data_IF_690839790506
#
_entry.id   IF_690839790506
#
_cell.length_a   1.000
_cell.length_b   1.000
_cell.length_c   1.000
_cell.angle_alpha   90.00
_cell.angle_beta   90.00
_cell.angle_gamma   90.00
#
_symmetry.space_group_name_H-M   'P 1'
#
loop_
_entity.id
_entity.type
_entity.pdbx_description
1 polymer ?
#
# COMPACT_ATOMS: atom_id res chain seq x y z
N UNK A 1 32.74 -0.65 3.89
CA UNK A 1 32.74 -0.99 2.10
C UNK A 1 33.01 -2.49 1.76
N UNK A 2 32.95 -3.33 2.50
CA UNK A 2 33.11 -5.03 1.63
C UNK A 2 31.89 -5.36 2.10
N UNK A 3 30.74 -5.31 2.51
CA UNK A 3 29.48 -6.00 2.53
C UNK A 3 28.55 -5.73 1.35
N UNK A 4 28.37 -4.60 0.74
CA UNK A 4 27.46 -3.96 -0.30
C UNK A 4 27.99 -4.61 -1.89
N UNK A 5 29.64 -4.46 -1.23
CA UNK A 5 30.15 -5.16 -2.92
C UNK A 5 29.38 -6.87 -2.87
N UNK A 6 29.98 -7.57 -1.76
CA UNK A 6 29.75 -9.31 -1.26
C UNK A 6 28.27 -9.22 -1.40
N UNK A 7 27.32 -8.52 -1.18
CA UNK A 7 26.25 -8.84 -1.28
C UNK A 7 25.88 -9.10 -3.02
N UNK A 8 26.37 -7.22 -3.79
CA UNK A 8 26.30 -7.37 -5.46
C UNK A 8 26.77 -8.72 -6.01
N UNK A 9 28.11 -9.32 -5.43
CA UNK A 9 28.77 -9.75 -6.20
C UNK A 9 28.26 -11.40 -6.13
N UNK A 10 27.34 -11.59 -4.92
CA UNK A 10 26.69 -13.26 -4.71
C UNK A 10 25.49 -12.77 -5.49
N UNK A 11 24.86 -11.93 -5.61
CA UNK A 11 23.39 -11.53 -6.52
C UNK A 11 23.84 -11.75 -7.96
N UNK A 12 24.97 -11.27 -8.46
CA UNK A 12 25.40 -11.39 -9.53
C UNK A 12 25.75 -12.82 -10.01
N UNK A 13 26.75 -13.95 -9.00
CA UNK A 13 26.81 -15.73 -9.26
C UNK A 13 25.60 -16.07 -9.07
N UNK A 14 24.82 -15.79 -8.63
CA UNK A 14 23.50 -16.53 -8.42
C UNK A 14 22.26 -16.25 -9.46
N UNK A 15 22.91 -15.05 -10.23
CA UNK A 15 21.57 -14.89 -11.46
C UNK A 15 21.34 -13.60 -11.46
N UNK A 16 20.87 -13.26 -10.05
CA UNK A 16 20.21 -11.91 -9.90
C UNK A 16 20.43 -10.75 -9.84
N UNK A 17 21.26 -10.51 -11.65
CA UNK A 17 21.67 -9.55 -11.89
C UNK A 17 20.78 -8.25 -12.41
N UNK A 18 19.17 -8.27 -12.05
CA UNK A 18 18.30 -7.91 -12.68
C UNK A 18 17.89 -6.57 -11.42
N UNK A 19 18.29 -7.10 -10.05
CA UNK A 19 17.77 -6.67 -8.64
C UNK A 19 18.27 -4.95 -8.94
N UNK A 20 17.63 -4.09 -8.96
CA UNK A 20 17.66 -2.13 -8.80
C UNK A 20 18.80 -1.59 -7.88
N UNK A 21 19.02 -2.59 -6.60
CA UNK A 21 19.81 -2.61 -5.96
C UNK A 21 21.29 -2.29 -5.99
N UNK A 22 21.65 -3.79 -7.18
CA UNK A 22 22.60 -3.98 -7.75
C UNK A 22 23.19 -3.36 -8.74
N UNK A 23 21.92 -3.04 -9.52
CA UNK A 23 22.64 -2.03 -10.62
C UNK A 23 23.12 -0.34 -10.32
N UNK A 24 22.30 -0.16 -9.25
CA UNK A 24 22.62 1.04 -8.32
C UNK A 24 23.80 0.73 -7.71
N UNK A 25 24.56 0.03 -7.50
CA UNK A 25 25.83 -0.53 -6.51
C UNK A 25 26.57 -0.60 -7.85
N UNK A 26 26.67 -1.31 -9.10
CA UNK A 26 27.53 -1.23 -9.97
C UNK A 26 28.03 -0.11 -11.06
N UNK A 27 26.89 1.01 -10.61
CA UNK A 27 27.17 2.21 -10.97
C UNK A 27 27.96 3.21 -10.21
N UNK A 28 28.10 2.71 -9.04
CA UNK A 28 29.11 3.02 -7.94
C UNK A 28 30.52 2.80 -7.62
N UNK A 29 30.46 1.07 -7.86
CA UNK A 29 31.67 0.44 -7.98
C UNK A 29 32.27 0.27 -9.02
N UNK A 30 33.59 0.72 -9.32
CA UNK A 30 34.32 0.00 -10.77
C UNK A 30 34.66 -1.27 -10.56
N UNK A 31 35.04 -1.47 -9.30
CA UNK A 31 35.51 -3.16 -9.05
C UNK A 31 34.94 -4.22 -9.38
N UNK A 32 33.33 -3.93 -8.58
CA UNK A 32 32.73 -4.77 -8.98
C UNK A 32 31.39 -4.64 -10.41
N UNK A 33 31.95 -3.95 -10.99
CA UNK A 33 31.69 -3.50 -12.74
C UNK A 33 32.32 -4.68 -13.41
N UNK A 34 33.99 -4.04 -13.06
CA UNK A 34 34.77 -5.16 -13.95
C UNK A 34 34.88 -6.65 -13.27
N UNK A 35 34.20 -7.18 -12.61
CA UNK A 35 34.29 -8.21 -12.08
C UNK A 35 32.51 -8.46 -12.65
N UNK A 36 31.72 -8.48 -12.74
CA UNK A 36 30.52 -8.46 -13.30
C UNK A 36 30.65 -9.27 -14.35
N UNK A 37 30.84 -9.18 -15.26
CA UNK A 37 31.24 -10.05 -16.40
C UNK A 37 31.41 -11.43 -16.18
N UNK A 38 32.42 -11.93 -15.40
CA UNK A 38 32.77 -12.95 -15.05
C UNK A 38 31.95 -13.95 -14.03
N UNK A 39 31.22 -13.05 -12.88
CA UNK A 39 30.20 -13.76 -12.45
C UNK A 39 29.26 -14.23 -12.77
N UNK A 40 28.42 -13.23 -13.86
CA UNK A 40 27.55 -13.40 -14.69
C UNK A 40 28.08 -14.46 -15.65
N UNK A 41 29.25 -14.73 -16.02
CA UNK A 41 29.12 -16.05 -16.85
C UNK A 41 29.30 -17.67 -15.75
N UNK A 42 29.54 -16.84 -14.55
CA UNK A 42 29.63 -18.15 -13.44
C UNK A 42 27.96 -18.79 -12.96
N UNK A 43 27.12 -17.81 -13.14
CA UNK A 43 25.79 -17.84 -13.11
C UNK A 43 25.27 -18.07 -14.03
N UNK A 44 25.42 -18.34 -15.60
CA UNK A 44 25.49 -19.02 -16.71
C UNK A 44 25.81 -20.34 -17.02
N UNK A 45 26.77 -20.30 -16.38
CA UNK A 45 27.31 -22.02 -16.55
C UNK A 45 26.92 -23.10 -15.25
N UNK A 46 26.98 -22.54 -14.46
CA UNK A 46 26.12 -22.71 -12.95
C UNK A 46 24.28 -23.37 -13.36
N UNK A 47 23.64 -22.54 -14.22
CA UNK A 47 22.75 -22.52 -14.25
C UNK A 47 22.24 -23.53 -15.93
N UNK A 48 23.12 -23.78 -16.24
CA UNK A 48 23.24 -25.03 -17.33
C UNK A 48 23.75 -26.45 -17.25
N UNK A 49 24.47 -26.31 -16.04
CA UNK A 49 24.47 -27.77 -15.53
C UNK A 49 23.05 -28.44 -15.27
N UNK A 50 22.66 -30.20 -15.20
CA UNK A 50 21.88 -30.09 -15.40
C UNK A 50 21.46 -30.66 -14.18
N UNK A 51 20.66 -30.18 -12.62
CA UNK A 51 20.38 -30.28 -11.60
C UNK A 51 19.31 -31.65 -11.82
N UNK A 52 19.49 -32.86 -10.92
CA UNK A 52 18.23 -34.03 -10.96
C UNK A 52 17.44 -33.37 -10.74
N UNK A 53 16.11 -33.81 -11.30
CA UNK A 53 14.97 -33.59 -11.11
C UNK A 53 14.52 -33.47 -9.94
N UNK A 54 14.07 -32.54 -9.25
CA UNK A 54 13.44 -32.31 -7.58
C UNK A 54 12.11 -33.69 -7.95
N UNK A 55 11.91 -34.19 -6.36
CA UNK A 55 10.77 -35.13 -6.36
C UNK A 55 9.41 -34.50 -6.54
N UNK A 56 8.89 -35.44 -6.74
CA UNK A 56 7.34 -34.43 -7.26
C UNK A 56 6.78 -33.82 -5.41
N UNK A 57 6.91 -34.58 -4.63
CA UNK A 57 7.04 -34.55 -3.18
C UNK A 57 7.42 -32.79 -2.68
N UNK A 58 8.80 -32.93 -3.34
CA UNK A 58 9.41 -31.85 -2.77
C UNK A 58 8.59 -30.26 -2.46
N UNK A 59 7.95 -29.67 -3.88
CA UNK A 59 6.72 -28.93 -3.85
C UNK A 59 6.02 -29.25 -2.61
N UNK A 60 5.56 -30.05 -2.46
CA UNK A 60 4.16 -29.96 -1.23
C UNK A 60 4.88 -29.90 0.12
N UNK A 61 6.15 -30.26 -0.06
CA UNK A 61 6.97 -30.24 1.43
C UNK A 61 7.30 -28.63 1.82
N UNK A 62 8.47 -27.93 0.53
CA UNK A 62 8.50 -26.94 1.08
C UNK A 62 7.54 -26.19 0.91
N UNK A 63 6.48 -26.17 0.63
CA UNK A 63 5.17 -25.15 0.64
C UNK A 63 4.73 -25.92 1.90
N UNK A 64 4.59 -26.45 2.47
CA UNK A 64 4.11 -27.17 3.99
C UNK A 64 4.95 -26.73 5.12
N UNK A 65 6.04 -26.64 4.77
CA UNK A 65 7.04 -26.12 5.75
C UNK A 65 7.18 -24.37 5.45
N UNK A 66 6.93 -23.62 4.21
CA UNK A 66 6.67 -22.40 4.39
C UNK A 66 5.52 -21.71 4.60
N UNK A 67 4.38 -22.53 4.88
CA UNK A 67 2.87 -22.07 4.89
C UNK A 67 2.99 -21.40 6.13
N UNK A 68 3.80 -21.21 7.30
CA UNK A 68 3.34 -20.48 8.20
C UNK A 68 3.85 -19.11 8.13
N UNK A 69 4.79 -19.30 7.56
CA UNK A 69 6.08 -17.91 7.67
C UNK A 69 5.66 -16.84 6.26
N UNK A 70 4.72 -18.07 5.14
CA UNK A 70 3.92 -16.83 4.01
C UNK A 70 2.99 -16.80 4.60
N UNK A 71 2.05 -17.40 6.02
CA UNK A 71 0.68 -16.65 6.45
C UNK A 71 1.23 -15.32 7.33
N UNK A 72 2.06 -15.37 7.92
CA UNK A 72 2.89 -14.33 8.71
C UNK A 72 2.96 -13.15 7.69
N UNK A 73 3.62 -13.18 6.41
CA UNK A 73 4.08 -12.38 6.16
C UNK A 73 2.89 -11.59 5.07
N UNK A 74 2.05 -12.52 4.79
CA UNK A 74 0.49 -12.38 3.98
C UNK A 74 -0.21 -11.20 5.18
N UNK A 75 -0.28 -11.62 6.28
CA UNK A 75 -0.57 -10.83 7.18
C UNK A 75 -0.54 -9.65 7.27
N UNK A 76 1.29 -9.19 7.11
CA UNK A 76 1.72 -8.09 7.34
C UNK A 76 1.68 -7.11 6.94
N UNK A 77 0.97 -7.85 5.23
CA UNK A 77 1.69 -7.27 3.98
C UNK A 77 -0.22 -6.76 3.69
N UNK A 78 -1.36 -7.60 4.24
CA UNK A 78 -2.32 -7.41 4.30
C UNK A 78 -2.53 -6.04 5.39
N UNK A 79 -2.17 -6.16 6.53
CA UNK A 79 -2.32 -5.00 7.43
C UNK A 79 -1.73 -3.76 6.94
N UNK A 80 -0.48 -3.99 6.02
CA UNK A 80 0.13 -2.26 5.57
C UNK A 80 -1.23 -2.07 5.02
N UNK A 81 -1.47 -2.78 3.86
CA UNK A 81 -2.31 -2.20 2.51
C UNK A 81 -3.87 -1.12 3.25
N UNK A 82 -4.31 -2.49 4.60
CA UNK A 82 -5.61 -1.77 5.56
C UNK A 82 -4.85 -0.41 6.03
N UNK A 83 -3.74 -0.33 6.92
CA UNK A 83 -3.80 1.04 7.24
C UNK A 83 -3.41 2.18 5.93
N UNK A 84 -2.39 1.92 5.10
CA UNK A 84 -2.51 2.67 3.75
C UNK A 84 -4.30 3.39 3.67
N UNK A 85 -4.70 2.41 3.25
CA UNK A 85 -6.08 2.71 3.14
C UNK A 85 -6.83 3.54 4.39
N UNK A 86 -6.60 2.96 5.76
CA UNK A 86 -7.31 3.76 6.36
C UNK A 86 -6.68 5.23 6.83
N UNK A 87 -5.07 5.53 6.30
CA UNK A 87 -4.81 6.66 6.58
C UNK A 87 -5.17 7.16 5.61
N UNK A 88 -5.42 6.75 4.18
CA UNK A 88 -5.86 7.75 3.15
C UNK A 88 -7.44 7.86 3.32
N UNK A 89 -8.08 7.60 4.15
CA UNK A 89 -9.56 7.46 4.09
C UNK A 89 -9.65 8.50 5.38
N UNK A 90 -8.81 8.37 6.56
CA UNK A 90 -8.93 9.43 7.64
C UNK A 90 -7.81 10.75 7.15
N UNK A 91 -7.00 10.46 5.94
CA UNK A 91 -6.93 11.83 5.29
C UNK A 91 -8.04 13.54 5.15
N UNK A 92 -9.10 13.34 4.25
CA UNK A 92 -9.86 14.01 4.02
C UNK A 92 -10.94 14.50 5.39
N UNK A 93 -11.18 13.95 6.20
CA UNK A 93 -12.01 14.07 8.10
C UNK A 93 -11.67 15.35 8.29
N UNK A 94 -10.38 15.50 8.80
CA UNK A 94 -10.25 16.80 9.20
C UNK A 94 -9.66 18.05 8.27
N UNK A 95 -9.86 17.63 7.16
CA UNK A 95 -9.40 18.98 6.12
C UNK A 95 -11.06 19.23 5.71
N UNK A 96 -12.12 18.24 6.11
CA UNK A 96 -12.95 18.51 5.67
C UNK A 96 -14.03 19.13 7.37
N UNK A 97 -13.86 19.01 8.09
CA UNK A 97 -13.68 19.50 9.61
C UNK A 97 -13.14 21.12 9.25
N UNK A 98 -12.19 21.32 9.02
CA UNK A 98 -11.55 22.74 8.80
C UNK A 98 -12.47 23.38 7.83
N UNK A 99 -12.45 22.96 6.55
CA UNK A 99 -13.65 23.31 5.53
C UNK A 99 -14.90 24.11 6.48
N UNK A 100 -15.24 22.85 6.58
CA UNK A 100 -16.93 23.16 7.49
C UNK A 100 -17.10 24.33 8.53
N UNK A 101 -15.98 24.35 9.39
CA UNK A 101 -15.61 25.22 10.67
C UNK A 101 -15.40 26.60 9.67
N UNK A 102 -14.53 26.59 8.91
CA UNK A 102 -14.30 27.92 8.25
C UNK A 102 -15.13 28.83 7.61
N UNK A 103 -16.30 27.53 6.81
CA UNK A 103 -17.79 27.61 6.33
C UNK A 103 -18.96 28.83 6.94
N UNK A 104 -18.85 28.05 8.52
CA UNK A 104 -19.73 28.00 9.59
C UNK A 104 -19.20 29.66 10.13
N UNK A 105 -17.95 29.94 10.10
CA UNK A 105 -17.64 31.08 10.93
C UNK A 105 -17.72 31.96 9.80
N UNK A 106 -17.50 32.34 8.98
CA UNK A 106 -17.48 33.07 7.62
C UNK A 106 -19.04 33.42 6.91
N UNK A 107 -19.78 32.54 7.52
CA UNK A 107 -21.22 32.84 7.30
C UNK A 107 -21.87 33.29 8.44
N UNK A 108 -21.29 33.16 10.02
CA UNK A 108 -21.69 33.15 11.00
C UNK A 108 -21.52 35.24 10.99
N UNK A 109 -20.48 35.64 10.25
CA UNK A 109 -19.57 37.28 10.59
C UNK A 109 -20.52 37.72 9.39
N UNK A 110 -20.85 36.93 7.90
CA UNK A 110 -21.41 37.71 7.42
C UNK A 110 -23.22 37.84 7.40
N UNK A 111 -23.54 37.19 8.13
CA UNK A 111 -25.38 37.17 8.93
C UNK A 111 -25.01 38.03 10.04
N UNK A 112 -24.33 38.16 10.81
CA UNK A 112 -24.09 39.23 11.97
C UNK A 112 -24.02 40.72 11.58
N UNK A 113 -23.59 40.95 10.42
CA UNK A 113 -23.60 42.68 9.90
C UNK A 113 -24.86 42.48 9.21
N UNK A 114 -26.04 41.63 8.96
CA UNK A 114 -26.96 42.18 8.24
C UNK A 114 -28.68 42.05 9.41
N UNK A 115 -28.26 40.85 9.93
CA UNK A 115 -29.54 40.48 10.88
C UNK A 115 -29.23 40.16 12.45
N UNK A 116 -30.49 40.28 13.26
CA UNK A 116 -30.39 40.01 14.68
C UNK A 116 -30.19 38.81 14.89
N UNK A 117 -29.17 38.48 15.44
CA UNK A 117 -28.49 37.13 15.93
C UNK A 117 -29.21 35.91 16.25
N UNK A 118 -30.38 35.96 16.70
CA UNK A 118 -30.99 34.62 16.93
C UNK A 118 -31.42 34.04 15.39
N UNK A 119 -31.63 34.77 14.50
CA UNK A 119 -32.21 34.23 13.06
C UNK A 119 -31.16 33.50 12.24
N UNK A 120 -29.80 34.62 12.54
CA UNK A 120 -28.64 33.61 12.06
C UNK A 120 -28.14 32.70 12.34
N UNK A 121 -28.20 32.67 13.49
CA UNK A 121 -28.14 31.23 14.74
C UNK A 121 -28.88 30.11 14.25
N UNK A 122 -30.31 30.02 14.20
CA UNK A 122 -30.86 29.05 13.26
C UNK A 122 -30.74 28.50 11.69
N UNK A 123 -30.63 29.87 11.01
CA UNK A 123 -29.76 29.43 9.73
C UNK A 123 -28.49 27.95 9.81
N UNK A 124 -27.34 28.55 10.77
CA UNK A 124 -26.60 28.31 10.41
C UNK A 124 -26.70 26.92 10.88
N UNK A 125 -27.25 26.30 11.92
CA UNK A 125 -27.48 25.46 12.60
C UNK A 125 -28.41 24.77 11.90
N UNK A 126 -29.19 24.89 11.40
CA UNK A 126 -30.26 24.06 10.29
C UNK A 126 -29.38 23.81 9.14
N UNK A 127 -28.28 24.69 8.49
CA UNK A 127 -27.45 24.13 7.09
C UNK A 127 -26.82 23.05 7.81
N UNK A 128 -25.63 23.20 8.52
CA UNK A 128 -25.24 22.09 9.71
C UNK A 128 -25.60 20.97 10.00
N UNK A 129 -26.72 20.77 10.28
CA UNK A 129 -27.31 19.86 10.68
C UNK A 129 -28.27 19.12 8.75
N UNK A 130 -28.00 19.33 8.14
CA UNK A 130 -28.63 18.98 6.92
C UNK A 130 -27.28 19.14 6.21
N UNK A 131 -26.18 19.61 6.58
CA UNK A 131 -24.37 19.57 5.87
C UNK A 131 -24.49 18.13 6.29
N UNK A 132 -24.12 17.98 7.81
CA UNK A 132 -24.06 16.71 8.44
C UNK A 132 -24.65 15.37 8.21
N UNK A 133 -25.91 15.56 7.96
CA UNK A 133 -26.85 14.50 7.59
C UNK A 133 -26.38 14.24 6.45
N UNK A 134 -26.11 14.81 5.43
CA UNK A 134 -25.70 14.57 4.30
C UNK A 134 -24.07 14.07 4.16
N UNK A 135 -23.39 14.23 4.22
CA UNK A 135 -22.27 13.92 5.04
C UNK A 135 -22.33 12.32 5.49
N UNK A 136 -22.94 12.17 6.65
CA UNK A 136 -22.74 10.58 7.16
C UNK A 136 -23.64 9.88 6.39
N UNK A 137 -24.73 10.32 5.27
CA UNK A 137 -25.22 9.31 4.51
C UNK A 137 -24.27 9.09 3.36
N UNK A 138 -23.51 10.05 2.97
CA UNK A 138 -22.50 10.02 1.54
C UNK A 138 -21.05 9.49 2.08
N UNK A 139 -21.09 9.68 3.16
CA UNK A 139 -19.70 8.80 3.63
C UNK A 139 -20.33 7.40 4.61
N UNK A 140 -21.15 7.25 4.76
CA UNK A 140 -21.86 5.79 5.36
C UNK A 140 -22.38 4.97 4.37
N UNK A 141 -22.52 5.12 3.40
CA UNK A 141 -22.84 4.71 1.75
C UNK A 141 -21.79 3.67 1.42
N UNK A 142 -19.78 4.88 1.48
CA UNK A 142 -18.95 4.08 1.00
C UNK A 142 -18.77 2.68 1.46
N UNK A 143 -18.75 2.20 3.06
CA UNK A 143 -18.38 1.39 3.75
C UNK A 143 -19.60 0.20 2.74
N UNK A 144 -20.73 0.62 3.25
CA UNK A 144 -21.89 -0.71 2.72
C UNK A 144 -21.95 -0.79 1.33
N UNK A 145 -21.22 -0.01 0.23
CA UNK A 145 -21.08 -0.28 -0.60
C UNK A 145 -19.78 -1.16 -1.38
N UNK A 146 -18.53 -0.78 -0.60
CA UNK A 146 -17.50 -2.03 -0.54
C UNK A 146 -17.97 -2.92 0.09
N UNK A 147 -18.70 -3.46 1.79
CA UNK A 147 -18.85 -4.66 1.80
C UNK A 147 -20.07 -5.58 0.99
N UNK A 148 -21.06 -5.00 -0.14
CA UNK A 148 -21.55 -5.56 -0.92
C UNK A 148 -20.74 -6.21 -2.44
N UNK A 149 -19.37 -5.24 -2.58
CA UNK A 149 -18.64 -5.78 -3.59
C UNK A 149 -17.80 -7.24 -3.47
N UNK A 150 -17.46 -6.92 -2.22
CA UNK A 150 -16.80 -8.14 -1.57
C UNK A 150 -17.82 -9.35 -1.57
N UNK A 151 -18.96 -9.92 -1.10
CA UNK A 151 -19.78 -10.18 -1.54
C UNK A 151 -20.13 -10.97 -2.54
N UNK A 152 -20.41 -10.39 -3.80
CA UNK A 152 -20.42 -10.70 -5.07
C UNK A 152 -19.42 -10.96 -5.35
N UNK A 153 -18.40 -10.87 -5.30
CA UNK A 153 -16.86 -11.36 -5.60
C UNK A 153 -16.64 -12.70 -5.26
N UNK A 154 -17.39 -12.69 -4.25
CA UNK A 154 -16.89 -14.26 -3.48
C UNK A 154 -18.27 -15.06 -3.77
N UNK A 155 -19.23 -14.99 -4.27
CA UNK A 155 -20.37 -15.57 -4.93
C UNK A 155 -19.66 -16.49 -6.85
N UNK A 156 -19.36 -15.20 -7.40
CA UNK A 156 -18.66 -15.37 -8.64
C UNK A 156 -17.37 -16.57 -8.54
N UNK A 157 -16.67 -16.50 -7.35
CA UNK A 157 -15.38 -17.63 -7.12
C UNK A 157 -15.67 -18.85 -6.79
N UNK A 158 -16.86 -19.15 -6.28
CA UNK A 158 -17.60 -20.35 -5.78
C UNK A 158 -18.37 -21.22 -6.80
N UNK A 159 -18.87 -20.15 -7.50
CA UNK A 159 -19.84 -20.84 -8.60
C UNK A 159 -18.87 -21.67 -9.79
#
# INVERSE_FOLDING_TARGET
>A
MSHSCDRARVALALGRGDDPEVARHLAQCDLCRAEAVALRLVATTLGGARAPAPSATLATQVRAAAAPLLARNARRATWRAVARAVAAAMLPLPLLVLIDGYLVRAAYDALRAVLPAALSMYFVLNYTTLLAVLLTLAYGAIPLLAERQVRLRREETHG
#
